data_IF_058213235351
#
_entry.id   IF_058213235351
#
_cell.length_a   1.000
_cell.length_b   1.000
_cell.length_c   1.000
_cell.angle_alpha   90.00
_cell.angle_beta   90.00
_cell.angle_gamma   90.00
#
_symmetry.space_group_name_H-M   'P 1'
#
loop_
_entity.id
_entity.type
_entity.pdbx_description
1 polymer ?
#
# COMPACT_ATOMS: atom_id res chain seq x y z
N UNK A 1 -25.07 12.43 -1.07
CA UNK A 1 -24.89 12.16 -2.27
C UNK A 1 -23.31 12.46 -2.97
N UNK A 2 -22.76 11.73 -3.08
CA UNK A 2 -21.16 11.92 -2.90
C UNK A 2 -20.59 12.23 -4.58
N UNK A 3 -21.26 11.48 -5.48
CA UNK A 3 -20.74 11.78 -7.00
C UNK A 3 -22.21 11.77 -7.77
N UNK A 4 -21.72 11.84 -9.02
CA UNK A 4 -22.11 12.55 -10.21
C UNK A 4 -23.39 11.29 -10.34
N UNK A 5 -22.73 9.97 -10.29
CA UNK A 5 -24.02 8.96 -10.48
C UNK A 5 -25.03 8.58 -9.27
N UNK A 6 -26.20 7.56 -9.89
CA UNK A 6 -26.82 7.20 -8.52
C UNK A 6 -26.86 5.33 -8.77
N UNK A 7 -27.56 4.91 -7.81
CA UNK A 7 -28.17 3.76 -8.09
C UNK A 7 -28.73 3.29 -9.27
N UNK A 8 -28.74 2.40 -9.98
CA UNK A 8 -29.41 1.98 -11.12
C UNK A 8 -29.35 2.95 -12.66
N UNK A 9 -28.12 3.72 -12.25
CA UNK A 9 -27.82 4.44 -13.56
C UNK A 9 -26.84 3.92 -14.34
N UNK A 10 -27.26 3.61 -15.40
CA UNK A 10 -26.62 2.62 -16.56
C UNK A 10 -25.62 3.79 -18.15
N UNK A 11 -23.94 3.09 -17.35
CA UNK A 11 -23.55 3.74 -18.17
C UNK A 11 -22.93 2.78 -19.35
N UNK A 12 -22.66 3.58 -20.94
CA UNK A 12 -22.38 2.75 -22.06
C UNK A 12 -23.53 1.38 -22.49
N UNK A 13 -24.74 1.34 -21.54
CA UNK A 13 -25.88 0.47 -21.59
C UNK A 13 -25.50 -0.50 -21.15
N UNK A 14 -24.60 -1.05 -20.58
CA UNK A 14 -24.04 -2.05 -19.91
C UNK A 14 -23.51 -2.13 -18.74
N UNK A 15 -23.04 -1.09 -18.04
CA UNK A 15 -22.84 -1.33 -16.39
C UNK A 15 -23.83 -0.10 -16.04
N UNK A 16 -24.57 -1.35 -15.34
CA UNK A 16 -25.35 -0.55 -14.39
C UNK A 16 -24.17 -0.32 -12.69
N UNK A 17 -24.83 0.52 -12.33
CA UNK A 17 -24.49 1.58 -11.13
C UNK A 17 -24.72 0.63 -9.83
N UNK A 18 -24.45 -0.44 -8.98
CA UNK A 18 -25.29 -0.28 -8.18
C UNK A 18 -25.04 0.35 -6.55
N UNK A 19 -23.94 0.60 -6.34
CA UNK A 19 -23.30 1.94 -4.83
C UNK A 19 -22.27 2.64 -5.36
N UNK A 20 -22.16 3.69 -4.65
CA UNK A 20 -21.15 4.20 -4.60
C UNK A 20 -19.81 3.59 -3.80
N UNK A 21 -19.11 3.50 -4.34
CA UNK A 21 -17.46 2.76 -3.18
C UNK A 21 -16.64 3.86 -2.38
N UNK A 22 -16.12 4.91 -3.37
CA UNK A 22 -15.27 6.44 -2.31
C UNK A 22 -15.28 7.54 -3.51
N UNK A 23 -14.73 8.23 -2.81
CA UNK A 23 -13.73 9.02 -3.72
C UNK A 23 -12.32 9.19 -3.99
N UNK A 24 -11.29 9.00 -4.79
CA UNK A 24 -9.86 9.64 -4.58
C UNK A 24 -10.13 11.10 -4.64
N UNK A 25 -8.80 11.85 -4.45
CA UNK A 25 -8.53 12.95 -5.14
C UNK A 25 -8.64 13.56 -6.51
N UNK A 26 -8.88 12.56 -7.44
CA UNK A 26 -9.18 12.80 -8.55
C UNK A 26 -10.35 12.58 -9.65
N UNK A 27 -11.27 11.26 -8.76
CA UNK A 27 -12.15 10.34 -9.67
C UNK A 27 -13.34 10.03 -8.50
N UNK A 28 -13.99 9.57 -8.76
CA UNK A 28 -15.18 8.78 -8.26
C UNK A 28 -15.30 7.24 -8.44
N UNK A 29 -15.18 6.26 -7.86
CA UNK A 29 -15.16 4.65 -7.60
C UNK A 29 -16.75 4.60 -7.13
N UNK A 30 -17.14 3.70 -7.98
CA UNK A 30 -18.53 2.88 -7.65
C UNK A 30 -18.32 1.68 -7.84
N UNK A 31 -19.11 0.41 -7.53
CA UNK A 31 -19.44 -0.71 -7.47
C UNK A 31 -20.68 -0.68 -8.90
N UNK A 32 -20.27 -1.89 -10.05
CA UNK A 32 -21.10 -1.43 -10.90
C UNK A 32 -21.33 -2.77 -11.16
N UNK A 33 -22.36 -3.33 -11.80
CA UNK A 33 -22.83 -4.86 -12.43
C UNK A 33 -22.76 -4.70 -13.67
N UNK A 34 -21.91 -5.09 -14.46
CA UNK A 34 -21.54 -5.70 -16.28
C UNK A 34 -22.74 -6.77 -16.48
N UNK A 35 -23.89 -5.83 -17.13
CA UNK A 35 -25.21 -6.36 -17.55
C UNK A 35 -24.99 -8.37 -18.26
N UNK A 36 -23.65 -7.91 -19.21
CA UNK A 36 -23.29 -8.97 -19.82
C UNK A 36 -22.64 -9.58 -19.70
N UNK A 37 -21.43 -9.56 -18.63
CA UNK A 37 -20.85 -10.89 -18.22
C UNK A 37 -21.22 -10.92 -17.03
N UNK A 38 -22.26 -10.74 -16.34
CA UNK A 38 -22.66 -11.33 -14.88
C UNK A 38 -21.65 -10.87 -14.26
N UNK A 39 -20.92 -10.09 -13.92
CA UNK A 39 -20.27 -9.72 -12.43
C UNK A 39 -19.89 -8.44 -12.33
N UNK A 40 -19.83 -7.80 -11.40
CA UNK A 40 -19.00 -6.57 -10.19
C UNK A 40 -17.93 -5.85 -10.93
N UNK A 41 -17.92 -5.05 -11.02
CA UNK A 41 -16.53 -3.90 -11.74
C UNK A 41 -16.85 -2.62 -10.72
N UNK A 42 -15.24 -2.65 -10.58
CA UNK A 42 -15.05 -0.55 -10.31
C UNK A 42 -14.79 -0.16 -11.13
N UNK A 43 -15.89 1.08 -11.34
CA UNK A 43 -16.24 1.86 -12.43
C UNK A 43 -15.81 2.92 -11.85
N UNK A 44 -14.71 3.67 -12.56
CA UNK A 44 -13.76 5.24 -12.04
C UNK A 44 -14.37 6.05 -12.99
N UNK A 45 -14.67 7.38 -12.46
CA UNK A 45 -15.03 8.66 -13.32
C UNK A 45 -14.48 10.07 -13.07
N UNK A 46 -13.75 10.70 -13.54
CA UNK A 46 -13.11 12.06 -13.02
C UNK A 46 -14.02 13.15 -12.32
N UNK A 47 -13.32 13.95 -11.67
CA UNK A 47 -14.00 14.61 -10.83
C UNK A 47 -14.26 15.59 -11.41
N UNK A 48 -13.00 16.43 -12.47
CA UNK A 48 -12.84 17.94 -13.59
C UNK A 48 -13.00 16.99 -15.17
N UNK A 49 -13.64 18.17 -15.54
CA UNK A 49 -13.70 17.73 -17.03
C UNK A 49 -12.43 18.14 -17.89
N UNK A 50 -11.45 18.62 -17.29
CA UNK A 50 -9.79 18.77 -17.49
C UNK A 50 -9.15 17.14 -17.46
N UNK A 51 -9.52 16.63 -16.48
CA UNK A 51 -9.16 15.04 -16.24
C UNK A 51 -9.65 13.89 -17.15
N UNK A 52 -10.35 14.30 -18.30
CA UNK A 52 -10.82 13.63 -19.36
C UNK A 52 -9.91 12.71 -20.19
N UNK A 53 -9.11 13.68 -20.97
CA UNK A 53 -8.20 13.17 -21.74
C UNK A 53 -6.91 12.53 -21.42
N UNK A 54 -6.82 12.55 -20.02
CA UNK A 54 -5.49 12.33 -19.59
C UNK A 54 -6.38 10.67 -19.01
N UNK A 55 -7.27 10.79 -18.40
CA UNK A 55 -7.99 8.85 -18.00
C UNK A 55 -8.37 8.01 -19.48
N UNK A 56 -8.13 8.57 -20.33
CA UNK A 56 -7.92 7.71 -21.88
C UNK A 56 -6.46 7.33 -21.97
N UNK A 57 -5.30 7.69 -21.92
CA UNK A 57 -4.43 7.42 -21.67
C UNK A 57 -3.62 6.58 -20.37
N UNK A 58 -4.83 7.15 -19.33
CA UNK A 58 -4.58 5.99 -18.39
C UNK A 58 -5.08 4.73 -18.48
N UNK A 59 -6.09 4.68 -19.00
CA UNK A 59 -6.80 3.31 -19.22
C UNK A 59 -5.73 2.54 -20.34
N UNK A 60 -5.39 3.23 -21.11
CA UNK A 60 -4.46 2.05 -22.69
C UNK A 60 -3.56 1.83 -21.83
N UNK A 61 -2.64 2.63 -20.94
CA UNK A 61 -0.96 2.20 -20.19
C UNK A 61 -1.70 0.93 -19.53
N UNK A 62 -2.36 0.96 -18.40
CA UNK A 62 -3.33 0.07 -17.47
C UNK A 62 -4.07 -0.79 -18.22
N UNK A 63 -4.43 -1.37 -19.13
CA UNK A 63 -4.41 -2.18 -19.73
C UNK A 63 -3.54 -2.90 -20.31
N UNK A 64 -2.36 -2.73 -20.66
CA UNK A 64 -1.48 -3.73 -20.97
C UNK A 64 -0.71 -4.41 -19.77
N UNK A 65 -0.83 -4.32 -18.55
CA UNK A 65 -0.86 -5.22 -17.46
C UNK A 65 -1.54 -5.95 -17.05
N UNK A 66 -1.24 -7.11 -17.14
CA UNK A 66 -2.08 -8.17 -16.84
C UNK A 66 -1.62 -9.03 -15.49
N UNK A 67 -1.25 -8.85 -14.29
CA UNK A 67 -0.78 -10.01 -13.24
C UNK A 67 -1.34 -9.85 -12.01
N UNK A 68 -1.11 -10.85 -10.81
CA UNK A 68 -2.25 -11.08 -10.07
C UNK A 68 -1.98 -10.04 -8.96
N UNK A 69 -0.85 -9.45 -8.59
CA UNK A 69 -0.58 -8.12 -8.01
C UNK A 69 -1.15 -6.63 -8.50
N UNK A 70 -1.57 -6.60 -9.76
CA UNK A 70 -2.30 -5.72 -10.16
C UNK A 70 -3.66 -5.83 -10.85
N UNK A 71 -4.22 -4.55 -10.39
CA UNK A 71 -5.59 -4.37 -10.88
C UNK A 71 -6.00 -4.27 -12.18
N UNK A 72 -6.75 -5.53 -12.82
CA UNK A 72 -7.05 -5.63 -14.26
C UNK A 72 -7.82 -4.49 -14.60
N UNK A 73 -7.29 -3.64 -15.58
CA UNK A 73 -8.30 -3.03 -16.34
C UNK A 73 -8.78 -3.69 -16.92
N UNK A 74 -10.60 -3.90 -17.46
CA UNK A 74 -11.11 -4.54 -18.31
C UNK A 74 -11.94 -3.90 -19.59
N UNK A 75 -12.41 -2.08 -19.18
CA UNK A 75 -12.58 -1.59 -20.76
C UNK A 75 -12.82 -0.13 -20.01
N UNK A 76 -13.08 0.84 -21.48
CA UNK A 76 -12.76 2.20 -21.25
C UNK A 76 -13.98 2.92 -21.99
N UNK A 77 -14.87 3.43 -21.30
CA UNK A 77 -16.26 4.15 -21.78
C UNK A 77 -16.08 5.24 -22.36
N UNK A 78 -16.68 6.40 -23.30
CA UNK A 78 -16.62 7.16 -23.48
C UNK A 78 -18.66 7.52 -23.93
N UNK A 79 -18.86 8.04 -23.11
CA UNK A 79 -20.14 8.29 -23.40
C UNK A 79 -20.69 10.07 -23.14
N UNK A 80 -20.84 10.62 -24.28
CA UNK A 80 -21.20 12.23 -24.59
C UNK A 80 -19.27 12.57 -23.85
N UNK A 81 -19.60 13.67 -22.89
CA UNK A 81 -18.48 14.48 -22.65
C UNK A 81 -17.27 13.22 -21.25
N UNK A 82 -18.27 12.40 -20.80
CA UNK A 82 -18.13 11.63 -19.31
C UNK A 82 -16.67 10.40 -20.05
N UNK A 83 -16.29 9.73 -18.90
CA UNK A 83 -15.33 8.77 -19.45
C UNK A 83 -15.11 7.77 -18.22
N UNK A 84 -15.61 6.91 -18.33
CA UNK A 84 -15.19 5.52 -17.79
C UNK A 84 -14.16 4.59 -17.71
N UNK A 85 -13.57 4.41 -16.67
CA UNK A 85 -12.24 3.18 -16.73
C UNK A 85 -13.34 1.88 -15.63
N UNK A 86 -12.74 1.21 -16.36
CA UNK A 86 -13.62 0.01 -15.96
C UNK A 86 -12.71 -1.30 -15.31
N UNK A 87 -12.41 -1.28 -14.00
CA UNK A 87 -11.27 -2.05 -13.65
C UNK A 87 -11.95 -3.61 -12.86
N UNK A 88 -11.18 -4.69 -12.43
CA UNK A 88 -11.52 -5.19 -11.87
C UNK A 88 -12.02 -4.94 -10.02
N UNK A 89 -13.49 -5.80 -9.65
CA UNK A 89 -14.51 -4.84 -7.96
C UNK A 89 -12.56 -5.66 -7.49
N UNK A 90 -12.07 -5.50 -6.61
CA UNK A 90 -11.59 -6.19 -5.33
C UNK A 90 -11.98 -5.86 -4.19
N UNK A 91 -12.84 -6.65 -3.56
CA UNK A 91 -13.14 -6.93 -2.35
C UNK A 91 -12.69 -6.68 -1.43
N UNK A 92 -11.92 -5.66 -1.05
CA UNK A 92 -10.93 -5.54 0.26
C UNK A 92 -10.85 -4.08 0.37
N UNK A 93 -9.92 -4.04 1.25
CA UNK A 93 -9.68 -2.46 1.88
C UNK A 93 -8.46 -1.79 1.08
N UNK A 94 -8.09 -0.66 1.11
CA UNK A 94 -6.66 0.20 0.99
C UNK A 94 -6.03 -0.58 1.84
N UNK A 95 -4.58 -0.54 1.70
CA UNK A 95 -3.49 -0.99 2.63
C UNK A 95 -3.19 0.30 3.52
N UNK A 96 -3.65 1.11 3.66
CA UNK A 96 -4.26 2.43 4.85
C UNK A 96 -5.11 1.38 6.24
N UNK A 97 -6.13 1.49 5.28
CA UNK A 97 -7.44 1.07 6.48
C UNK A 97 -7.26 -0.38 6.76
N UNK A 98 -6.44 -1.19 5.45
CA UNK A 98 -6.37 -2.49 6.25
C UNK A 98 -5.49 -3.07 7.32
N UNK A 99 -4.56 -2.02 7.06
CA UNK A 99 -3.23 -2.17 7.98
C UNK A 99 -3.01 -1.36 8.78
N UNK A 100 -2.55 -0.09 8.25
CA UNK A 100 -1.82 0.87 9.24
C UNK A 100 -2.91 1.70 10.14
N UNK A 101 -3.84 1.50 9.78
CA UNK A 101 -4.82 2.39 10.90
C UNK A 101 -5.20 1.23 12.30
N UNK A 102 -4.74 0.23 11.56
CA UNK A 102 -5.39 -1.29 13.32
C UNK A 102 -4.37 -1.31 13.82
N UNK A 103 -2.83 -0.95 13.34
CA UNK A 103 -1.39 -1.05 14.08
C UNK A 103 -0.46 -0.03 13.68
N UNK A 104 0.41 0.23 14.92
CA UNK A 104 1.30 1.16 14.77
C UNK A 104 2.39 1.06 13.60
N UNK A 105 2.90 -0.50 13.45
CA UNK A 105 3.58 -0.74 12.68
C UNK A 105 3.35 -2.22 12.37
N UNK A 106 4.39 -2.88 10.94
CA UNK A 106 4.06 -4.50 10.72
C UNK A 106 5.06 -5.25 11.07
N UNK A 107 5.27 -6.50 11.73
CA UNK A 107 6.44 -7.34 11.67
C UNK A 107 7.11 -7.65 10.78
N UNK A 108 8.63 -7.33 10.66
CA UNK A 108 9.22 -8.00 9.63
C UNK A 108 9.04 -8.79 8.31
N UNK A 109 8.12 -10.19 9.04
CA UNK A 109 7.64 -11.01 8.03
C UNK A 109 6.43 -10.42 6.92
N UNK A 110 5.77 -10.22 7.68
CA UNK A 110 4.16 -9.19 7.32
C UNK A 110 4.67 -8.04 6.05
N UNK A 111 5.75 -7.06 7.00
CA UNK A 111 6.48 -6.62 5.88
C UNK A 111 7.37 -6.96 4.34
N UNK A 112 8.10 -8.28 4.71
CA UNK A 112 8.46 -8.59 3.55
C UNK A 112 7.68 -9.69 2.32
N UNK A 113 6.52 -9.76 3.06
CA UNK A 113 5.25 -10.41 2.18
C UNK A 113 4.55 -9.60 1.33
N UNK A 114 4.69 -8.32 1.75
CA UNK A 114 3.60 -6.98 1.53
C UNK A 114 4.88 -6.64 0.40
N UNK A 115 6.42 -6.54 0.65
CA UNK A 115 7.13 -6.24 -0.11
C UNK A 115 7.54 -6.65 -1.46
N UNK A 116 7.07 -8.10 -1.48
CA UNK A 116 7.39 -8.99 -2.36
C UNK A 116 6.06 -8.99 -3.49
N UNK A 117 4.86 -9.01 -3.30
CA UNK A 117 3.71 -8.41 -3.76
C UNK A 117 3.77 -7.20 -4.37
N UNK A 118 3.94 -6.09 -3.87
CA UNK A 118 4.11 -4.80 -4.63
C UNK A 118 5.25 -4.92 -5.59
N UNK A 119 6.38 -5.55 -5.21
CA UNK A 119 7.96 -5.74 -6.12
C UNK A 119 7.25 -6.31 -7.41
N UNK A 120 6.67 -7.27 -7.47
CA UNK A 120 6.14 -8.14 -8.03
C UNK A 120 5.23 -7.76 -9.25
N UNK A 121 4.21 -6.78 -8.56
CA UNK A 121 3.26 -5.97 -9.40
C UNK A 121 4.10 -4.85 -9.67
N UNK A 122 5.21 -3.89 -9.43
CA UNK A 122 5.78 -2.99 -10.07
C UNK A 122 6.75 -3.76 -11.14
N UNK A 123 7.32 -5.08 -11.15
CA UNK A 123 8.20 -5.49 -12.26
C UNK A 123 7.05 -5.94 -13.88
N UNK A 124 5.98 -6.20 -13.22
CA UNK A 124 5.00 -6.66 -14.39
C UNK A 124 4.62 -5.13 -14.93
N UNK A 125 4.30 -4.38 -14.43
CA UNK A 125 3.80 -3.18 -14.95
C UNK A 125 5.22 -2.61 -15.51
N UNK A 126 6.45 -2.31 -15.13
CA UNK A 126 7.82 -1.88 -15.72
C UNK A 126 7.79 -2.41 -17.04
N UNK A 127 7.98 -3.96 -17.07
CA UNK A 127 8.05 -4.96 -18.17
C UNK A 127 7.00 -4.34 -19.67
N UNK A 128 5.57 -3.80 -19.10
CA UNK A 128 5.07 -3.19 -19.84
C UNK A 128 4.98 -1.70 -20.19
N UNK A 129 6.46 -1.60 -19.65
CA UNK A 129 6.40 0.16 -20.30
C UNK A 129 5.12 1.18 -19.41
N UNK A 130 5.32 1.04 -18.39
CA UNK A 130 4.16 1.40 -17.63
C UNK A 130 4.79 1.51 -16.14
N UNK A 131 4.18 3.15 -15.58
CA UNK A 131 4.94 4.07 -14.47
C UNK A 131 3.83 4.29 -13.34
N UNK A 132 4.00 4.12 -12.38
CA UNK A 132 2.97 3.98 -11.44
C UNK A 132 2.58 5.52 -11.09
N UNK A 133 4.17 6.35 -10.63
CA UNK A 133 4.21 7.60 -10.08
C UNK A 133 3.49 8.25 -8.99
N UNK A 134 2.63 7.31 -8.43
CA UNK A 134 1.82 7.99 -6.88
C UNK A 134 1.64 6.19 -6.38
N UNK A 135 3.05 5.77 -6.24
CA UNK A 135 2.63 4.20 -5.22
C UNK A 135 2.40 4.55 -3.72
N UNK A 136 1.55 4.63 -3.51
CA UNK A 136 0.84 4.62 -1.78
C UNK A 136 0.24 3.88 -1.02
N UNK A 137 -0.30 3.67 0.26
CA UNK A 137 -0.98 2.70 0.79
C UNK A 137 -2.49 2.57 -0.03
N UNK A 138 -3.25 4.16 0.18
CA UNK A 138 -4.30 3.92 -0.70
C UNK A 138 -4.69 3.52 -1.71
N UNK A 139 -3.50 2.85 -2.60
CA UNK A 139 -3.35 2.45 -4.26
C UNK A 139 -2.53 1.09 -4.13
N UNK A 140 -2.75 0.53 -2.74
CA UNK A 140 -2.48 -0.74 -2.78
C UNK A 140 -3.83 -1.59 -2.08
N UNK A 141 -4.79 -2.33 -3.12
CA UNK A 141 -5.85 -3.26 -2.18
C UNK A 141 -5.39 -4.40 -1.49
N UNK A 142 -5.91 -4.39 -0.08
CA UNK A 142 -5.66 -5.83 0.36
C UNK A 142 -6.90 -6.42 0.39
N UNK A 143 -6.96 -7.94 0.23
CA UNK A 143 -7.97 -8.42 0.88
C UNK A 143 -7.91 -10.00 1.69
N UNK A 144 -8.27 -9.99 2.73
CA UNK A 144 -8.21 -10.89 3.71
C UNK A 144 -7.54 -10.13 5.17
N UNK A 145 -7.22 -8.77 5.02
CA UNK A 145 -6.51 -8.19 6.31
C UNK A 145 -5.23 -8.42 6.64
N UNK A 146 -4.75 -8.77 7.32
CA UNK A 146 -3.63 -9.35 7.94
C UNK A 146 -2.88 -10.41 7.29
N UNK A 147 -4.41 -11.47 7.02
CA UNK A 147 -3.52 -13.12 6.19
C UNK A 147 -3.29 -12.35 4.63
N UNK A 148 -3.55 -11.22 4.24
CA UNK A 148 -2.52 -10.79 2.72
C UNK A 148 -3.14 -12.08 2.28
N UNK A 149 -4.37 -12.10 1.85
CA UNK A 149 -4.77 -13.44 0.99
C UNK A 149 -4.22 -12.87 -0.85
N UNK A 150 -4.73 -11.46 -0.83
CA UNK A 150 -4.12 -11.02 -1.97
C UNK A 150 -3.71 -9.47 -2.13
N UNK A 151 -2.95 -8.91 -2.64
CA UNK A 151 -2.58 -7.69 -2.81
C UNK A 151 -2.14 -6.95 -4.13
N UNK A 152 -3.16 -6.08 -4.79
CA UNK A 152 -3.18 -5.34 -6.11
C UNK A 152 -3.10 -4.07 -5.85
N UNK A 153 -1.86 -4.13 -6.84
CA UNK A 153 -1.68 -2.50 -7.52
C UNK A 153 -2.79 -1.79 -8.01
N UNK A 154 -3.10 -0.93 -7.55
CA UNK A 154 -4.56 0.29 -8.58
C UNK A 154 -4.19 1.06 -9.28
N UNK A 155 -5.25 1.67 -9.73
CA UNK A 155 -5.29 3.69 -10.16
C UNK A 155 -3.57 3.74 -11.47
N UNK A 156 -3.06 2.85 -12.01
CA UNK A 156 -1.70 2.44 -12.60
C UNK A 156 -2.11 3.80 -13.70
N UNK A 157 -1.34 4.74 -13.82
CA UNK A 157 -1.34 6.02 -14.74
C UNK A 157 -2.43 7.04 -14.76
N UNK A 158 -3.18 7.19 -13.67
CA UNK A 158 -3.83 8.46 -13.21
C UNK A 158 -2.81 9.43 -12.89
N UNK A 159 -1.98 8.95 -12.17
CA UNK A 159 -0.42 9.98 -11.59
C UNK A 159 0.13 10.86 -12.30
N UNK A 160 0.11 10.65 -13.58
CA UNK A 160 0.48 11.96 -14.72
C UNK A 160 -0.26 13.29 -15.04
N UNK A 161 -1.52 13.10 -14.35
CA UNK A 161 -2.76 13.98 -13.96
C UNK A 161 -2.05 14.79 -12.94
N UNK A 162 -1.49 14.22 -11.49
CA UNK A 162 -0.88 15.31 -10.57
C UNK A 162 0.57 15.55 -11.09
N UNK A 163 1.20 14.85 -11.93
CA UNK A 163 2.28 16.00 -12.49
C UNK A 163 2.42 17.10 -13.24
N UNK A 164 0.93 16.90 -14.20
CA UNK A 164 0.60 18.29 -14.63
C UNK A 164 0.13 19.29 -13.91
N UNK A 165 -0.45 19.00 -12.99
CA UNK A 165 -1.19 20.14 -12.01
C UNK A 165 -0.19 20.39 -10.76
N UNK A 166 0.41 19.81 -10.51
CA UNK A 166 2.04 19.62 -9.64
C UNK A 166 2.92 20.86 -10.91
N UNK A 167 3.05 20.68 -12.32
CA UNK A 167 3.53 21.71 -13.04
C UNK A 167 2.79 22.82 -12.74
N UNK A 168 1.51 23.01 -13.24
CA UNK A 168 1.16 24.05 -13.66
C UNK A 168 1.04 24.65 -11.61
N UNK A 169 0.90 23.92 -11.03
CA UNK A 169 0.54 24.61 -9.37
C UNK A 169 2.06 25.24 -9.37
N UNK A 170 3.12 24.37 -9.54
CA UNK A 170 4.76 24.69 -9.99
C UNK A 170 4.86 26.55 -10.22
N UNK A 171 4.25 26.47 -11.67
CA UNK A 171 4.14 27.46 -12.59
C UNK A 171 3.70 28.90 -11.85
N UNK A 172 2.38 28.65 -11.06
CA UNK A 172 1.62 29.26 -10.01
C UNK A 172 2.15 30.01 -8.51
N UNK A 173 3.20 29.03 -8.11
CA UNK A 173 4.21 29.57 -7.10
C UNK A 173 3.68 28.64 -5.52
N UNK A 174 3.82 28.71 -4.58
CA UNK A 174 4.32 27.56 -3.48
C UNK A 174 2.45 27.08 -3.07
N UNK A 175 1.77 27.99 -3.00
CA UNK A 175 0.37 28.03 -2.38
C UNK A 175 0.09 27.08 -3.42
N UNK A 176 -0.05 26.36 -4.18
CA UNK A 176 -0.68 25.52 -5.30
C UNK A 176 -0.15 23.95 -5.24
N UNK A 177 0.68 23.97 -4.26
CA UNK A 177 1.06 22.41 -3.83
C UNK A 177 0.14 22.14 -2.63
N UNK A 178 -0.04 23.28 -1.41
CA UNK A 178 -0.75 22.86 -0.70
C UNK A 178 -2.15 22.61 -0.77
N UNK A 179 -2.72 22.91 -1.57
CA UNK A 179 -4.49 22.79 -2.14
C UNK A 179 -4.58 21.26 -2.94
N UNK A 180 -3.74 20.70 -3.19
CA UNK A 180 -4.26 19.46 -3.47
C UNK A 180 -4.06 17.99 -2.56
N UNK A 181 -4.91 17.10 -1.80
CA UNK A 181 -5.62 16.83 -0.80
C UNK A 181 -4.76 15.48 -1.28
N UNK A 182 -4.83 15.11 -2.53
CA UNK A 182 -3.68 13.89 -3.30
C UNK A 182 -2.13 13.92 -3.06
N UNK A 183 -1.83 15.14 -3.52
CA UNK A 183 -0.36 15.53 -3.21
C UNK A 183 0.06 15.20 -1.76
N UNK A 184 -0.22 16.05 -0.75
CA UNK A 184 -0.05 15.80 0.61
C UNK A 184 -0.16 14.67 0.89
N UNK A 185 -0.81 13.96 0.39
CA UNK A 185 -1.07 12.35 0.77
C UNK A 185 0.14 11.10 0.26
N UNK A 186 0.37 12.10 -0.85
CA UNK A 186 1.70 10.84 -1.73
C UNK A 186 2.89 11.53 -1.14
N UNK A 187 3.28 12.92 -0.72
CA UNK A 187 4.14 13.46 -0.43
C UNK A 187 4.97 12.49 0.56
N UNK A 188 4.82 11.96 0.73
CA UNK A 188 5.64 11.15 1.63
C UNK A 188 6.64 9.81 1.18
N UNK A 189 6.02 9.75 0.36
CA UNK A 189 6.49 8.05 -0.61
C UNK A 189 6.74 9.19 -2.23
N UNK A 190 6.95 9.82 -2.82
CA UNK A 190 6.89 10.66 -3.61
C UNK A 190 8.70 10.56 -3.92
N UNK A 191 9.42 10.20 -4.80
CA UNK A 191 10.76 10.63 -5.13
C UNK A 191 11.09 11.84 -5.82
N UNK A 192 12.15 12.32 -5.21
CA UNK A 192 13.03 13.50 -5.52
C UNK A 192 12.29 14.32 -6.94
N UNK A 193 12.90 13.42 -8.15
CA UNK A 193 12.86 13.70 -9.01
C UNK A 193 11.49 13.80 -9.87
N UNK A 194 10.28 13.36 -9.01
CA UNK A 194 8.78 13.36 -9.20
C UNK A 194 8.24 14.47 -8.29
N UNK A 195 9.35 15.85 -7.65
CA UNK A 195 8.84 16.78 -7.55
C UNK A 195 9.53 17.59 -8.17
N UNK A 196 10.65 17.46 -8.46
CA UNK A 196 11.57 18.73 -8.57
C UNK A 196 11.73 18.51 -10.72
N UNK A 197 11.48 17.66 -11.23
CA UNK A 197 11.50 17.09 -12.81
C UNK A 197 10.18 16.19 -13.00
N UNK A 198 9.19 16.27 -12.57
CA UNK A 198 7.67 15.63 -13.21
C UNK A 198 8.00 15.07 -14.42
N UNK A 199 7.97 16.03 -15.65
CA UNK A 199 8.02 15.34 -16.92
C UNK A 199 8.82 14.62 -16.94
N UNK A 200 10.58 13.77 -16.26
CA UNK A 200 11.49 13.02 -16.46
C UNK A 200 11.53 12.34 -15.80
N UNK A 201 10.35 12.07 -14.90
CA UNK A 201 9.99 11.07 -13.92
C UNK A 201 10.11 9.46 -14.66
N UNK A 202 10.79 8.03 -14.05
CA UNK A 202 11.21 7.15 -15.11
C UNK A 202 10.38 5.84 -13.97
N UNK A 203 11.04 4.80 -14.36
CA UNK A 203 10.38 3.75 -13.29
C UNK A 203 11.05 3.97 -11.92
N UNK A 204 12.39 4.61 -11.54
CA UNK A 204 13.05 4.37 -10.93
C UNK A 204 12.27 5.44 -9.54
N UNK A 205 11.12 6.10 -10.16
CA UNK A 205 10.38 6.55 -8.67
C UNK A 205 9.51 5.95 -8.22
N UNK A 206 8.64 5.01 -8.83
CA UNK A 206 8.31 3.81 -8.06
C UNK A 206 8.54 2.79 -7.04
N UNK A 207 9.95 2.73 -7.29
CA UNK A 207 11.35 1.75 -6.46
C UNK A 207 11.51 2.53 -5.13
N UNK A 208 11.71 3.84 -5.55
CA UNK A 208 11.78 4.91 -4.36
C UNK A 208 10.25 4.53 -3.70
N UNK A 209 9.53 4.78 -3.80
CA UNK A 209 7.99 4.88 -3.58
C UNK A 209 7.70 3.59 -2.92
N UNK A 210 8.37 2.48 -3.02
CA UNK A 210 8.89 0.87 -2.53
C UNK A 210 9.51 0.81 -1.39
N UNK A 211 10.58 1.79 -1.40
CA UNK A 211 11.22 1.79 -0.27
C UNK A 211 11.15 2.36 0.67
N UNK A 212 10.26 3.77 0.45
CA UNK A 212 9.35 4.40 1.26
C UNK A 212 8.52 3.79 2.51
N UNK A 213 7.46 2.83 2.03
CA UNK A 213 6.68 2.20 1.74
C UNK A 213 6.96 1.30 2.68
N UNK A 214 7.83 0.89 2.65
CA UNK A 214 8.74 -0.81 3.20
C UNK A 214 9.60 0.09 4.77
N UNK A 215 9.48 1.29 4.72
CA UNK A 215 10.04 1.93 5.94
C UNK A 215 8.74 2.39 6.89
N UNK A 216 7.99 2.64 6.56
CA UNK A 216 6.68 3.08 6.48
C UNK A 216 6.46 1.70 7.35
N UNK A 217 6.12 0.86 6.76
CA UNK A 217 5.57 -0.29 7.35
C UNK A 217 5.87 -1.14 8.30
N UNK A 218 7.21 -0.97 8.68
CA UNK A 218 7.73 -1.55 9.19
C UNK A 218 8.41 -0.49 10.24
N UNK A 219 8.19 0.47 10.37
CA UNK A 219 8.39 1.59 11.55
C UNK A 219 7.29 1.96 12.04
N UNK A 220 6.73 1.76 11.66
CA UNK A 220 5.25 2.98 12.12
C UNK A 220 5.43 4.53 11.15
N UNK A 221 6.35 4.81 10.75
CA UNK A 221 6.93 5.98 10.68
C UNK A 221 7.08 6.76 9.64
N UNK A 222 6.28 7.72 8.87
CA UNK A 222 6.94 8.50 7.70
C UNK A 222 8.52 8.40 7.34
N UNK A 223 9.19 8.32 6.44
CA UNK A 223 10.41 8.33 6.41
C UNK A 223 11.02 9.81 5.91
N UNK A 224 10.57 10.63 5.06
CA UNK A 224 10.79 12.05 5.75
C UNK A 224 9.65 13.11 6.16
N UNK A 225 8.30 12.16 7.25
CA UNK A 225 7.73 12.84 7.86
C UNK A 225 6.59 13.42 6.89
N UNK A 226 6.06 14.08 7.83
CA UNK A 226 4.70 14.83 6.17
C UNK A 226 4.51 16.08 6.09
N UNK A 227 3.85 16.62 5.09
CA UNK A 227 3.52 18.37 4.72
C UNK A 227 5.09 18.89 4.46
N UNK A 228 5.25 19.88 3.93
CA UNK A 228 5.70 20.88 3.57
C UNK A 228 6.98 20.86 3.98
N UNK A 229 7.94 20.22 5.02
CA UNK A 229 9.16 20.17 5.95
C UNK A 229 9.69 18.51 5.63
N UNK A 230 8.71 17.98 4.92
CA UNK A 230 9.04 16.44 3.85
C UNK A 230 9.66 16.64 3.04
N UNK A 231 9.47 17.87 2.08
CA UNK A 231 10.11 18.22 0.67
C UNK A 231 11.30 18.43 0.80
N UNK A 232 12.05 18.96 2.14
CA UNK A 232 13.26 19.39 1.59
C UNK A 232 14.12 18.12 2.56
N UNK A 233 13.72 17.53 2.94
CA UNK A 233 14.18 16.05 3.33
C UNK A 233 13.88 15.12 2.21
N UNK A 234 13.07 15.17 0.97
CA UNK A 234 13.22 14.13 0.06
C UNK A 234 14.08 14.75 -0.89
N UNK A 235 13.77 16.06 -1.02
CA UNK A 235 15.20 16.70 -2.06
C UNK A 235 16.64 16.46 -1.69
N UNK A 236 16.58 16.41 -0.02
CA UNK A 236 17.98 15.87 0.23
C UNK A 236 18.53 14.20 0.00
N UNK A 237 17.36 13.33 0.18
CA UNK A 237 17.76 12.14 -0.02
C UNK A 237 17.58 11.86 1.32
N UNK A 238 17.91 12.49 2.71
CA UNK A 238 18.18 12.23 4.05
C UNK A 238 17.68 10.87 4.34
N UNK A 239 18.57 10.08 4.46
CA UNK A 239 18.53 9.20 5.38
C UNK A 239 17.75 8.64 6.57
N UNK A 240 16.42 8.09 6.00
CA UNK A 240 15.23 8.10 7.53
C UNK A 240 15.90 6.85 8.62
N UNK A 241 15.96 7.43 9.62
CA UNK A 241 16.71 6.76 11.07
C UNK A 241 15.65 6.11 11.25
N UNK A 242 15.93 4.60 11.52
CA UNK A 242 14.92 3.31 12.23
C UNK A 242 15.09 3.52 13.44
N UNK A 243 13.59 3.76 14.26
CA UNK A 243 13.67 3.40 16.18
C UNK A 243 14.32 2.33 15.89
N UNK A 244 14.68 2.28 17.15
CA UNK A 244 15.69 1.41 17.94
C UNK A 244 15.02 0.22 17.93
N UNK A 245 13.68 -0.11 18.11
CA UNK A 245 12.99 -1.19 18.55
C UNK A 245 12.92 -2.27 17.03
N UNK A 246 13.45 -1.66 16.13
CA UNK A 246 12.98 -2.21 14.53
C UNK A 246 14.46 -3.57 15.03
N UNK A 247 15.16 -2.96 15.25
CA UNK A 247 16.56 -4.16 15.33
C UNK A 247 16.89 -4.72 16.83
N UNK A 248 16.03 -4.31 17.74
CA UNK A 248 16.54 -4.92 18.88
C UNK A 248 16.48 -6.16 19.32
N UNK A 249 15.37 -6.99 18.50
CA UNK A 249 15.06 -8.16 18.85
C UNK A 249 15.53 -9.14 17.96
N UNK A 250 17.02 -10.25 18.59
CA UNK A 250 17.62 -10.98 17.30
C UNK A 250 16.75 -12.01 16.86
N UNK A 251 15.22 -12.41 17.48
CA UNK A 251 14.22 -13.12 16.40
C UNK A 251 13.60 -12.06 15.42
N UNK A 252 13.93 -10.99 15.35
CA UNK A 252 13.35 -10.20 14.38
C UNK A 252 14.44 -9.29 13.10
N UNK A 253 15.69 -9.02 13.77
CA UNK A 253 16.57 -7.88 13.72
C UNK A 253 16.94 -8.48 12.33
N UNK A 254 17.51 -10.01 11.88
CA UNK A 254 18.39 -10.41 10.55
C UNK A 254 17.60 -9.79 9.34
N UNK A 255 15.76 -10.27 9.45
CA UNK A 255 14.78 -9.71 8.74
C UNK A 255 14.45 -8.45 8.37
N UNK A 256 14.28 -8.00 9.69
CA UNK A 256 14.26 -6.58 9.67
C UNK A 256 16.02 -5.21 9.02
N UNK A 257 17.00 -6.35 9.25
CA UNK A 257 18.31 -5.30 8.64
C UNK A 257 17.97 -5.57 7.24
N UNK A 258 17.66 -7.04 6.82
CA UNK A 258 17.52 -6.76 5.16
C UNK A 258 16.45 -6.04 4.80
N UNK A 259 15.62 -5.73 5.32
CA UNK A 259 14.08 -5.32 4.51
C UNK A 259 14.97 -3.50 4.69
N UNK A 260 15.57 -3.07 5.85
CA UNK A 260 16.40 -1.58 5.87
C UNK A 260 17.41 -1.39 5.19
N UNK A 261 17.69 -2.56 4.71
CA UNK A 261 18.78 -2.34 3.64
C UNK A 261 18.34 -2.39 1.98
N UNK A 262 17.77 -2.89 1.94
CA UNK A 262 16.79 -2.71 0.53
C UNK A 262 15.74 -1.75 0.93
N UNK A 263 15.11 -0.92 1.48
CA UNK A 263 14.84 0.66 1.98
C UNK A 263 15.30 1.43 1.74
N UNK A 264 16.60 1.40 2.35
CA UNK A 264 17.79 2.43 1.80
C UNK A 264 18.55 2.37 0.22
N UNK A 265 18.34 1.26 -0.49
CA UNK A 265 18.53 0.78 -1.63
C UNK A 265 17.75 1.43 -2.72
N UNK A 266 16.83 1.47 -2.38
CA UNK A 266 15.17 1.98 -3.12
C UNK A 266 15.34 3.42 -2.78
N UNK A 267 15.57 4.12 -1.76
CA UNK A 267 15.98 5.45 -1.47
C UNK A 267 17.52 6.46 -2.04
N UNK A 268 17.72 5.93 -2.98
CA UNK A 268 19.16 6.50 -3.54
C UNK A 268 19.00 7.66 -4.10
N UNK A 269 19.78 9.04 -3.62
CA UNK A 269 19.37 10.03 -4.53
C UNK A 269 19.07 10.01 -5.94
N UNK A 270 20.30 9.50 -6.46
CA UNK A 270 20.60 9.25 -7.60
C UNK A 270 19.27 8.11 -8.43
N UNK A 271 18.91 8.35 -9.32
CA UNK A 271 17.42 7.13 -9.45
C UNK A 271 18.28 6.18 -10.13
N UNK A 272 19.43 5.99 -10.81
CA UNK A 272 20.37 4.92 -11.28
C UNK A 272 21.19 4.24 -10.40
N UNK A 273 21.10 4.92 -9.59
CA UNK A 273 21.77 3.83 -8.10
C UNK A 273 20.80 3.11 -7.31
N UNK A 274 19.31 2.84 -7.82
CA UNK A 274 18.59 2.48 -7.23
C UNK A 274 18.11 1.02 -8.09
N UNK A 275 17.91 -0.15 -7.20
CA UNK A 275 17.43 -1.64 -7.94
C UNK A 275 16.36 -1.18 -9.09
N UNK A 276 16.19 -2.11 -9.69
CA UNK A 276 15.31 -2.28 -10.62
C UNK A 276 14.23 -3.10 -9.84
N UNK A 277 12.68 -3.69 -10.50
CA UNK A 277 11.69 -4.40 -10.05
C UNK A 277 11.97 -5.62 -9.62
N UNK A 278 12.60 -6.13 -10.94
CA UNK A 278 12.96 -7.23 -10.65
C UNK A 278 14.09 -7.91 -9.81
N UNK A 279 15.14 -6.70 -9.71
CA UNK A 279 16.01 -7.33 -8.36
C UNK A 279 15.23 -7.21 -7.00
N UNK A 280 14.59 -6.70 -6.55
CA UNK A 280 13.28 -6.28 -5.77
C UNK A 280 12.64 -7.55 -5.74
N UNK A 281 12.39 -8.58 -6.94
CA UNK A 281 11.42 -9.39 -6.91
C UNK A 281 12.80 -10.57 -6.41
N UNK A 282 13.61 -10.67 -6.90
CA UNK A 282 14.61 -12.11 -6.39
C UNK A 282 15.15 -11.47 -4.79
N UNK A 283 15.35 -10.00 -4.68
CA UNK A 283 15.66 -10.17 -3.43
C UNK A 283 14.41 -10.47 -2.08
N UNK A 284 13.29 -9.98 -2.57
CA UNK A 284 11.98 -10.41 -1.68
C UNK A 284 12.02 -11.95 -1.83
N UNK A 285 11.92 -12.76 -3.06
CA UNK A 285 12.40 -14.35 -2.89
C UNK A 285 13.05 -15.23 -2.12
N UNK A 286 14.36 -14.50 -1.91
CA UNK A 286 15.18 -15.24 -1.31
C UNK A 286 15.01 -14.61 0.54
N UNK A 287 14.07 -13.78 1.02
CA UNK A 287 13.20 -14.09 2.29
C UNK A 287 12.33 -14.94 3.03
N UNK A 288 13.10 -15.36 4.07
CA UNK A 288 11.96 -16.37 4.90
C UNK A 288 10.84 -15.19 5.40
N UNK A 289 9.94 -15.54 4.93
CA UNK A 289 8.64 -15.07 5.62
C UNK A 289 7.16 -16.06 5.99
N UNK A 290 6.87 -15.88 7.03
CA UNK A 290 5.33 -16.81 7.00
C UNK A 290 4.35 -16.45 5.88
N UNK A 291 3.76 -17.90 5.78
CA UNK A 291 2.45 -17.47 4.62
C UNK A 291 1.41 -17.95 5.88
N UNK A 292 1.33 -18.57 6.72
CA UNK A 292 0.96 -19.08 8.02
C UNK A 292 -0.22 -17.67 8.37
N UNK A 293 -1.28 -18.23 8.50
CA UNK A 293 -2.85 -17.19 8.32
C UNK A 293 -2.58 -16.33 9.75
N UNK A 294 -3.02 -14.91 9.90
CA UNK A 294 -2.44 -13.89 11.02
C UNK A 294 -4.31 -14.29 11.46
N UNK A 295 -4.22 -14.81 12.91
CA UNK A 295 -4.84 -14.52 14.21
C UNK A 295 -4.69 -13.33 15.36
N UNK A 296 -6.37 -13.28 15.29
CA UNK A 296 -6.15 -12.48 16.59
C UNK A 296 -6.78 -12.83 17.95
N UNK A 297 -6.44 -12.05 18.66
CA UNK A 297 -6.44 -13.02 20.52
C UNK A 297 -5.92 -12.10 21.48
N UNK A 298 -6.71 -12.10 22.36
CA UNK A 298 -6.37 -11.31 23.68
C UNK A 298 -4.90 -12.29 24.53
N UNK A 299 -4.66 -11.30 25.44
CA UNK A 299 -3.44 -11.88 26.11
C UNK A 299 -4.40 -12.01 27.32
N UNK A 300 -4.18 -12.87 27.67
CA UNK A 300 -5.07 -13.61 28.90
C UNK A 300 -4.36 -13.95 30.21
N UNK A 301 -2.69 -13.77 30.08
CA UNK A 301 -1.97 -14.41 31.49
C UNK A 301 -0.45 -13.81 30.69
N UNK A 302 -0.03 -13.10 31.52
CA UNK A 302 1.50 -13.37 31.61
C UNK A 302 2.24 -13.18 32.73
N UNK A 303 3.26 -14.49 32.66
CA UNK A 303 3.95 -15.31 33.82
C UNK A 303 5.29 -15.04 33.60
N UNK A 304 6.03 -14.52 34.76
CA UNK A 304 7.37 -14.33 35.22
C UNK A 304 7.84 -13.30 33.98
N UNK A 305 7.24 -12.13 33.26
CA UNK A 305 7.28 -11.48 32.27
C UNK A 305 8.27 -11.80 30.95
N UNK A 306 8.19 -13.30 31.00
CA UNK A 306 8.93 -14.29 30.09
C UNK A 306 8.06 -14.48 29.16
N UNK A 307 6.72 -15.20 29.40
CA UNK A 307 5.78 -16.05 28.49
C UNK A 307 4.49 -15.63 28.87
N UNK A 308 3.27 -16.33 28.05
CA UNK A 308 1.96 -16.11 28.72
C UNK A 308 1.07 -16.66 27.54
N UNK A 309 -0.52 -16.93 28.06
CA UNK A 309 -0.94 -17.21 27.42
C UNK A 309 -2.28 -15.98 26.50
N UNK A 310 -2.89 -16.43 25.07
CA UNK A 310 -3.50 -15.86 24.31
C UNK A 310 -4.66 -16.33 24.05
N UNK A 311 -5.73 -15.81 24.77
CA UNK A 311 -7.09 -16.32 24.18
C UNK A 311 -7.95 -16.01 23.00
N UNK A 312 -7.93 -16.62 22.24
CA UNK A 312 -8.50 -16.50 20.80
C UNK A 312 -9.30 -17.61 19.91
N UNK A 313 -10.01 -17.12 18.70
CA UNK A 313 -11.09 -18.46 18.35
C UNK A 313 -10.48 -20.06 17.88
N UNK A 314 -8.95 -20.11 18.02
CA UNK A 314 -8.58 -21.05 17.85
C UNK A 314 -8.01 -22.03 19.38
N UNK A 315 -8.73 -21.20 20.46
CA UNK A 315 -8.26 -21.74 21.99
C UNK A 315 -7.45 -21.02 22.49
N UNK A 316 -6.65 -21.79 23.63
CA UNK A 316 -5.51 -20.96 24.38
C UNK A 316 -3.86 -21.24 23.36
N UNK A 317 -3.67 -20.39 23.02
CA UNK A 317 -2.18 -19.98 22.44
C UNK A 317 -1.22 -19.60 23.16
N UNK A 318 0.09 -20.32 23.25
CA UNK A 318 1.47 -19.97 24.34
C UNK A 318 1.88 -19.07 23.31
N UNK A 319 2.68 -18.21 24.17
CA UNK A 319 4.05 -16.54 23.37
C UNK A 319 4.90 -16.98 24.26
N UNK A 320 5.93 -16.70 24.25
CA UNK A 320 7.15 -15.96 24.41
C UNK A 320 7.57 -14.46 24.28
N UNK A 321 7.48 -13.86 25.27
CA UNK A 321 8.27 -12.13 24.79
C UNK A 321 9.48 -12.15 23.85
N UNK A 322 9.92 -13.14 23.43
CA UNK A 322 11.06 -12.84 22.10
C UNK A 322 10.53 -12.93 20.87
N UNK A 323 8.83 -13.83 21.12
CA UNK A 323 8.09 -13.70 20.18
C UNK A 323 7.49 -12.42 19.64
N UNK A 324 7.54 -11.26 20.62
CA UNK A 324 7.14 -10.38 20.50
C UNK A 324 7.73 -9.24 19.94
N UNK A 325 7.12 -8.32 18.40
CA UNK A 325 8.05 -7.41 17.77
C UNK A 325 7.02 -5.98 18.28
N UNK A 326 8.12 -5.01 18.72
CA UNK A 326 7.22 -3.78 19.18
C UNK A 326 8.35 -3.21 19.87
N UNK A 327 7.88 -1.88 20.93
CA UNK A 327 8.26 -1.41 21.79
C UNK A 327 8.45 -1.79 23.11
N UNK A 328 8.57 -1.86 24.18
CA UNK A 328 8.97 -2.28 25.73
C UNK A 328 7.14 -1.35 26.37
N UNK A 329 6.86 -1.45 27.72
CA UNK A 329 6.56 -2.57 27.71
C UNK A 329 5.32 -3.64 26.59
N UNK A 330 6.40 -4.96 26.80
CA UNK A 330 5.68 -5.40 25.08
C UNK A 330 4.21 -5.63 24.71
N UNK A 331 3.93 -6.31 26.05
CA UNK A 331 2.73 -7.05 26.30
C UNK A 331 2.15 -7.21 27.69
N UNK A 332 0.72 -6.53 27.83
CA UNK A 332 -0.07 -6.49 29.64
C UNK A 332 -1.45 -7.31 29.07
N UNK A 333 -1.88 -8.02 30.26
CA UNK A 333 -3.28 -8.91 30.28
C UNK A 333 -4.93 -7.43 30.01
N UNK A 334 -5.08 -8.28 28.48
CA UNK A 334 -6.00 -7.23 28.05
C UNK A 334 -5.74 -6.87 26.65
N UNK A 335 -4.27 -7.00 26.33
CA UNK A 335 -3.90 -6.25 25.02
C UNK A 335 -4.36 -7.27 24.19
N UNK A 336 -4.96 -6.50 22.58
CA UNK A 336 -4.98 -7.23 21.66
C UNK A 336 -3.82 -7.08 20.98
N UNK A 337 -3.68 -8.59 19.99
CA UNK A 337 -2.73 -9.25 19.65
C UNK A 337 -3.33 -10.11 18.72
N UNK A 338 -2.58 -9.52 16.88
CA UNK A 338 -2.04 -10.54 15.92
C UNK A 338 -0.99 -11.64 16.27
N UNK A 339 -1.08 -12.79 15.73
CA UNK A 339 -0.20 -13.43 15.42
C UNK A 339 -0.43 -14.70 14.32
N UNK A 340 0.68 -15.57 14.10
CA UNK A 340 -0.26 -17.10 13.60
C UNK A 340 0.54 -18.02 14.59
N UNK A 341 -0.31 -18.98 14.46
CA UNK A 341 -0.44 -20.28 15.26
C UNK A 341 0.39 -21.61 14.86
N UNK A 342 1.26 -21.82 15.84
CA UNK A 342 2.27 -22.98 14.92
C UNK A 342 2.09 -24.13 16.57
N UNK A 343 2.10 -25.25 15.86
CA UNK A 343 2.52 -26.66 16.74
C UNK A 343 3.21 -26.63 17.64
N UNK A 344 2.60 -27.18 18.97
CA UNK A 344 3.32 -26.78 20.24
C UNK A 344 3.06 -28.01 21.49
N UNK A 345 4.08 -28.63 22.28
CA UNK A 345 3.55 -29.61 23.19
C UNK A 345 2.46 -28.76 24.10
N UNK A 346 1.29 -29.14 24.18
CA UNK A 346 0.49 -28.83 25.12
C UNK A 346 -1.06 -27.72 24.34
N UNK A 347 0.03 -27.02 24.05
CA UNK A 347 -0.77 -25.69 23.58
C UNK A 347 -0.56 -24.97 22.41
N UNK A 348 -0.65 -24.54 21.16
CA UNK A 348 -0.32 -23.93 19.75
C UNK A 348 0.37 -22.60 20.41
N UNK A 349 1.67 -22.63 19.62
CA UNK A 349 2.45 -20.86 19.61
C UNK A 349 2.65 -19.71 18.93
N UNK A 350 2.46 -18.89 19.09
CA UNK A 350 2.16 -17.87 18.90
C UNK A 350 3.46 -17.08 17.97
N UNK A 351 3.40 -16.79 16.76
CA UNK A 351 4.52 -15.99 16.14
C UNK A 351 4.36 -15.50 14.88
N UNK A 352 5.48 -14.52 14.76
CA UNK A 352 5.31 -13.32 15.13
C UNK A 352 4.23 -12.85 15.93
N UNK A 353 4.40 -12.16 17.54
CA UNK A 353 3.36 -11.72 17.99
C UNK A 353 3.14 -10.83 17.89
N UNK A 354 2.18 -9.24 17.60
CA UNK A 354 2.25 -8.02 17.51
C UNK A 354 0.58 -7.47 18.38
N UNK A 355 1.18 -6.35 18.81
CA UNK A 355 0.46 -5.59 19.60
C UNK A 355 -0.70 -5.15 18.38
N UNK A 356 -2.10 -4.93 18.44
CA UNK A 356 -2.65 -4.04 17.32
C UNK A 356 -3.59 -3.06 18.30
N UNK A 357 -4.36 -2.19 18.08
CA UNK A 357 -5.11 -0.98 18.46
C UNK A 357 -5.78 -1.30 18.94
N UNK A 358 -7.25 -1.35 20.10
CA UNK A 358 -8.23 -1.42 20.40
C UNK A 358 -8.92 -0.75 19.15
N UNK A 359 -10.01 -1.67 18.79
CA UNK A 359 -11.23 -1.38 17.42
C UNK A 359 -12.10 -0.65 18.10
#
# INVERSE_FOLDING_TARGET
>A
MSGPLKAGDVVGGRYEIERYIDEGGMQFVYAAKDRLADRFVALKTPKNKSATKRFRRSAIVAAKVNHPNVAKTLDYIKESDNRYLIEELIVGQDLSKALLRKTMFLDPYLVAKVSHHMAKGLAAAHHAGVIHRDLKPTNLMVVGGYSLSELKITDFGIAKMAEEELAEAAEGGEQTLTTSQTAVGALPYMAPEAIDTPKQVTQAADIWSLGAMIFHLLTGQQPFGAGLRAVQKIMAAERPVAPAFVLRNPQFSPLAAELLDMTYACMQKDPKARPSADDLVARCGALCYTVAPRVEGVVARVDYQSYGFITSDIGRVFFHMDSVFGTPPKLVVGDRVLFSPYAGGGAPRAYPVLKIAAT
#
